data_IF_387805837471
#
_entry.id   IF_387805837471
#
_cell.length_a   1.000
_cell.length_b   1.000
_cell.length_c   1.000
_cell.angle_alpha   90.00
_cell.angle_beta   90.00
_cell.angle_gamma   90.00
#
_symmetry.space_group_name_H-M   'P 1'
#
loop_
_entity.id
_entity.type
_entity.pdbx_description
1 polymer ?
#
# COMPACT_ATOMS: atom_id res chain seq x y z
N UNK A 1 -1.42 72.99 -41.00
CA UNK A 1 -1.66 71.59 -40.62
C UNK A 1 -1.78 71.22 -39.26
N UNK A 2 -3.15 71.43 -38.95
CA UNK A 2 -4.11 70.66 -39.07
C UNK A 2 -3.87 69.06 -37.64
N UNK A 3 -4.44 69.68 -36.43
CA UNK A 3 -5.86 69.57 -36.23
C UNK A 3 -6.25 69.22 -34.41
N UNK A 4 -6.91 69.62 -34.02
CA UNK A 4 -8.14 68.95 -33.03
C UNK A 4 -7.39 69.40 -31.57
N UNK A 5 -8.24 70.02 -30.84
CA UNK A 5 -8.21 69.88 -29.19
C UNK A 5 -9.49 68.72 -29.17
N UNK A 6 -9.49 68.03 -28.25
CA UNK A 6 -11.10 67.25 -28.11
C UNK A 6 -10.67 66.67 -26.64
N UNK A 7 -11.45 67.68 -25.31
CA UNK A 7 -11.12 67.48 -23.95
C UNK A 7 -12.35 66.48 -23.95
N UNK A 8 -12.15 65.25 -22.95
CA UNK A 8 -13.26 64.08 -22.68
C UNK A 8 -12.91 64.30 -20.95
N UNK A 9 -14.05 64.46 -20.16
CA UNK A 9 -14.25 64.58 -18.61
C UNK A 9 -14.66 63.13 -18.43
N UNK A 10 -14.14 63.54 -17.13
CA UNK A 10 -15.28 62.32 -15.89
C UNK A 10 -16.36 61.26 -16.47
N UNK A 11 -15.68 60.18 -15.60
CA UNK A 11 -16.28 59.71 -14.62
C UNK A 11 -15.84 59.19 -13.24
N UNK A 12 -16.39 59.30 -11.77
CA UNK A 12 -16.36 58.70 -11.11
C UNK A 12 -17.42 57.91 -10.98
N UNK A 13 -16.70 56.63 -10.15
CA UNK A 13 -17.37 56.03 -9.27
C UNK A 13 -16.94 55.07 -8.57
N UNK A 14 -16.57 55.51 -7.22
CA UNK A 14 -17.72 54.85 -5.92
C UNK A 14 -17.41 53.27 -5.83
N UNK A 15 -16.84 53.09 -5.01
CA UNK A 15 -16.57 51.75 -3.90
C UNK A 15 -17.91 51.14 -3.74
N UNK A 16 -17.87 50.09 -3.44
CA UNK A 16 -19.07 48.91 -3.68
C UNK A 16 -18.00 47.88 -3.22
N UNK A 17 -17.58 47.15 -2.01
CA UNK A 17 -17.48 46.54 -1.25
C UNK A 17 -18.60 45.15 -0.86
N UNK A 18 -18.24 44.19 -2.00
CA UNK A 18 -18.58 43.17 -2.07
C UNK A 18 -17.88 42.27 -0.53
N UNK A 19 -18.03 42.58 0.45
CA UNK A 19 -18.38 41.51 1.50
C UNK A 19 -19.24 40.34 0.77
N UNK A 20 -18.70 39.27 -0.04
CA UNK A 20 -20.11 38.21 -0.18
C UNK A 20 -19.96 37.41 1.33
N UNK A 21 -20.91 37.90 1.69
CA UNK A 21 -21.60 36.63 2.70
C UNK A 21 -21.67 35.61 1.58
N UNK A 22 -20.77 34.34 1.72
CA UNK A 22 -20.91 32.84 1.18
C UNK A 22 -21.68 32.10 2.21
N UNK A 23 -22.64 32.74 2.62
CA UNK A 23 -23.62 31.17 3.25
C UNK A 23 -23.54 30.11 2.67
N UNK A 24 -23.51 29.10 3.01
CA UNK A 24 -23.57 27.56 2.27
C UNK A 24 -22.52 26.97 1.34
N UNK A 25 -21.16 26.78 2.55
CA UNK A 25 -20.28 25.66 1.50
C UNK A 25 -19.79 24.79 3.04
N UNK A 26 -21.00 24.54 3.27
CA UNK A 26 -21.09 22.53 3.88
C UNK A 26 -20.60 21.54 3.13
N UNK A 27 -19.41 21.60 2.30
CA UNK A 27 -18.67 20.80 1.73
C UNK A 27 -18.25 19.88 2.98
N UNK A 28 -18.82 18.74 2.69
CA UNK A 28 -18.68 17.68 3.52
C UNK A 28 -17.55 17.56 3.46
N UNK A 29 -15.82 18.02 4.17
CA UNK A 29 -14.70 17.87 3.95
C UNK A 29 -14.78 15.90 3.89
N UNK A 30 -14.35 15.69 2.72
CA UNK A 30 -14.20 14.36 2.26
C UNK A 30 -13.09 13.79 2.84
N UNK A 31 -13.73 12.94 3.52
CA UNK A 31 -12.84 11.93 4.72
C UNK A 31 -11.61 10.83 3.84
N UNK A 32 -10.20 11.17 4.30
CA UNK A 32 -9.15 10.62 3.33
C UNK A 32 -8.17 10.00 4.74
N UNK A 33 -7.39 9.21 3.99
CA UNK A 33 -6.43 8.59 4.83
C UNK A 33 -5.39 9.98 5.14
N UNK A 34 -4.70 9.71 6.38
CA UNK A 34 -3.74 10.69 7.10
C UNK A 34 -2.76 10.62 7.38
N UNK A 35 -1.31 10.85 6.59
CA UNK A 35 -0.14 10.36 6.66
C UNK A 35 -0.16 10.19 8.65
N UNK A 36 -0.48 11.30 9.15
CA UNK A 36 -0.20 11.82 10.58
C UNK A 36 -0.90 11.08 11.48
N UNK A 37 -1.81 10.08 11.12
CA UNK A 37 -2.65 9.04 11.65
C UNK A 37 -2.27 8.02 11.40
N UNK A 38 -0.85 7.92 11.02
CA UNK A 38 -0.53 6.13 10.04
C UNK A 38 0.37 5.65 11.14
N UNK A 39 0.39 4.43 11.88
CA UNK A 39 0.58 3.29 12.49
C UNK A 39 1.99 2.52 11.77
N UNK A 40 2.97 2.15 12.56
CA UNK A 40 3.66 1.26 11.84
C UNK A 40 4.31 0.03 13.06
N UNK A 41 3.80 -1.52 12.79
CA UNK A 41 3.92 -2.41 13.77
C UNK A 41 4.95 -3.81 12.99
N UNK A 42 5.40 -4.07 13.59
CA UNK A 42 6.27 -5.21 13.13
C UNK A 42 5.78 -6.52 13.86
N UNK A 43 6.38 -7.44 12.84
CA UNK A 43 6.12 -9.25 13.44
C UNK A 43 6.93 -9.72 12.72
N UNK A 44 7.81 -10.49 13.54
CA UNK A 44 8.84 -12.03 13.17
C UNK A 44 7.75 -13.15 13.42
N UNK A 45 7.83 -14.11 12.36
CA UNK A 45 7.09 -15.14 12.53
C UNK A 45 7.83 -16.14 12.24
N UNK A 46 7.92 -17.52 12.89
CA UNK A 46 8.55 -19.14 13.11
C UNK A 46 7.80 -19.41 11.70
N UNK A 47 8.17 -20.09 11.04
CA UNK A 47 7.66 -21.24 9.83
C UNK A 47 7.39 -22.19 10.61
N UNK A 48 6.45 -23.38 10.67
CA UNK A 48 6.41 -24.34 10.79
C UNK A 48 6.14 -25.20 9.63
N UNK A 49 6.66 -26.00 9.09
CA UNK A 49 6.98 -26.63 7.55
C UNK A 49 5.42 -27.54 7.70
N UNK A 50 4.89 -27.75 8.06
CA UNK A 50 3.44 -28.47 8.51
C UNK A 50 1.83 -27.77 8.21
N UNK A 51 2.07 -26.22 8.46
CA UNK A 51 0.86 -25.30 8.85
C UNK A 51 0.97 -24.28 8.00
N UNK A 52 -0.40 -23.98 8.08
CA UNK A 52 -0.27 -22.77 7.30
C UNK A 52 -0.43 -22.16 8.27
N UNK A 53 0.11 -20.42 8.18
CA UNK A 53 -0.01 -19.52 9.09
C UNK A 53 -0.99 -18.59 8.79
N UNK A 54 -1.94 -18.28 9.38
CA UNK A 54 -3.21 -17.10 9.42
C UNK A 54 -3.02 -15.90 10.12
N UNK A 55 -2.65 -14.99 9.97
CA UNK A 55 -2.90 -13.73 10.05
C UNK A 55 -3.44 -12.79 10.42
N UNK A 56 -3.96 -12.52 11.49
CA UNK A 56 -5.13 -11.20 11.33
C UNK A 56 -3.67 -9.73 11.27
N UNK A 57 -3.45 -9.02 10.41
CA UNK A 57 -2.72 -7.60 10.23
C UNK A 57 -3.24 -6.79 11.43
N UNK A 58 -4.30 -6.40 11.55
CA UNK A 58 -4.70 -5.48 12.22
C UNK A 58 -4.57 -5.85 13.57
N UNK A 59 -3.93 -6.84 14.46
CA UNK A 59 -4.07 -6.83 15.78
C UNK A 59 -2.61 -7.88 15.89
N UNK A 60 -2.04 -7.59 14.67
CA UNK A 60 -0.52 -7.84 14.44
C UNK A 60 -0.17 -9.37 15.13
N UNK A 61 -1.24 -10.47 15.02
CA UNK A 61 -0.92 -11.43 15.52
C UNK A 61 -1.53 -12.52 14.30
N UNK A 62 -1.02 -14.11 14.89
CA UNK A 62 -1.87 -15.18 14.50
C UNK A 62 -3.21 -15.65 14.83
N UNK A 63 -3.67 -15.84 14.06
CA UNK A 63 -5.32 -16.11 14.40
C UNK A 63 -5.68 -17.30 13.76
N UNK A 64 -6.95 -18.12 13.76
CA UNK A 64 -8.15 -18.48 13.29
C UNK A 64 -8.21 -18.30 11.86
N UNK A 65 -8.32 -18.85 11.15
CA UNK A 65 -8.41 -18.46 9.29
C UNK A 65 -9.85 -17.56 9.50
N UNK A 66 -10.73 -18.06 10.04
CA UNK A 66 -11.59 -17.13 9.92
C UNK A 66 -11.42 -15.51 11.19
N UNK A 67 -10.74 -15.25 11.47
CA UNK A 67 -10.14 -14.13 12.02
C UNK A 67 -8.93 -13.51 11.20
N UNK A 68 -8.51 -13.93 10.57
CA UNK A 68 -7.32 -14.04 9.36
C UNK A 68 -7.40 -12.77 7.95
N UNK A 69 -6.79 -11.90 8.11
CA UNK A 69 -6.87 -11.48 6.03
C UNK A 69 -6.01 -11.88 5.34
N UNK A 70 -4.80 -12.84 6.03
CA UNK A 70 -3.88 -13.17 4.89
C UNK A 70 -3.72 -14.56 5.33
N UNK A 71 -3.14 -15.74 4.81
CA UNK A 71 -2.24 -16.67 5.44
C UNK A 71 -0.96 -17.05 4.53
N UNK A 72 -0.06 -17.51 5.24
CA UNK A 72 1.15 -17.69 4.28
C UNK A 72 1.28 -19.52 4.74
N UNK A 73 1.59 -19.95 3.63
CA UNK A 73 2.22 -20.85 3.25
C UNK A 73 2.89 -21.77 2.60
N UNK A 74 3.15 -22.76 1.26
CA UNK A 74 4.48 -22.79 0.89
C UNK A 74 4.94 -23.73 1.57
N UNK A 75 6.47 -24.07 1.08
CA UNK A 75 7.57 -24.98 1.58
C UNK A 75 8.26 -23.68 2.36
N UNK A 76 8.20 -22.54 2.58
CA UNK A 76 8.97 -22.53 3.57
C UNK A 76 7.73 -21.23 4.28
N UNK A 77 6.60 -21.26 4.35
CA UNK A 77 5.47 -20.64 4.66
C UNK A 77 5.38 -18.98 4.66
N UNK A 78 6.44 -18.31 3.11
CA UNK A 78 6.39 -17.32 2.60
C UNK A 78 5.26 -16.81 1.52
N UNK A 79 4.71 -17.68 1.19
CA UNK A 79 3.67 -17.56 0.21
C UNK A 79 2.34 -16.81 0.62
N UNK A 80 2.00 -15.47 0.22
CA UNK A 80 0.57 -14.68 0.70
C UNK A 80 0.04 -14.87 -0.40
N UNK A 81 -1.24 -15.35 0.71
CA UNK A 81 -2.64 -15.24 -0.29
C UNK A 81 -3.85 -14.70 0.91
N UNK A 82 -4.50 -14.50 0.50
CA UNK A 82 -6.07 -13.72 1.14
C UNK A 82 -6.58 -14.96 1.57
N UNK A 83 -7.24 -15.10 2.76
CA UNK A 83 -7.87 -15.83 3.52
C UNK A 83 -9.28 -15.87 2.76
N UNK A 84 -10.00 -14.11 2.70
CA UNK A 84 -11.44 -14.02 2.32
C UNK A 84 -11.19 -12.98 0.98
N UNK A 85 -10.80 -13.64 0.09
CA UNK A 85 -11.04 -13.30 -1.54
C UNK A 85 -12.39 -11.93 -2.04
N UNK A 86 -13.32 -12.60 -1.26
CA UNK A 86 -14.68 -11.40 -1.29
C UNK A 86 -14.55 -10.77 -0.06
N UNK A 87 -13.78 -10.13 0.91
CA UNK A 87 -14.00 -9.27 1.81
C UNK A 87 -12.63 -8.17 1.84
N UNK A 88 -11.30 -8.72 0.88
CA UNK A 88 -10.34 -7.82 1.10
C UNK A 88 -9.71 -7.69 -0.49
N UNK A 89 -8.94 -6.81 -0.98
CA UNK A 89 -8.50 -6.95 -2.28
C UNK A 89 -6.61 -6.85 -1.66
N UNK A 90 -5.96 -7.67 -2.66
CA UNK A 90 -4.56 -7.49 -2.02
C UNK A 90 -3.75 -7.53 -3.63
N UNK A 91 -2.74 -6.27 -3.45
CA UNK A 91 -1.96 -6.61 -4.33
C UNK A 91 -0.71 -6.02 -3.92
N UNK A 92 -0.02 -5.40 -5.17
CA UNK A 92 1.65 -4.94 -4.57
C UNK A 92 2.33 -3.75 -5.45
N UNK A 93 3.27 -2.94 -5.15
CA UNK A 93 3.47 -1.92 -6.06
C UNK A 93 5.11 -2.00 -5.85
N UNK A 94 5.76 -1.75 -6.70
CA UNK A 94 7.53 -1.19 -6.24
C UNK A 94 7.54 0.66 -6.34
N UNK A 95 8.58 0.55 -5.56
CA UNK A 95 8.81 1.90 -4.76
C UNK A 95 10.55 2.23 -4.62
N UNK A 96 11.26 3.36 -5.20
CA UNK A 96 12.05 4.05 -4.69
C UNK A 96 12.73 4.14 -3.37
N UNK A 97 11.57 4.11 -2.52
CA UNK A 97 11.89 4.10 -1.51
C UNK A 97 12.11 2.69 -0.67
N UNK A 98 12.72 2.49 -0.23
CA UNK A 98 13.58 1.63 1.01
C UNK A 98 12.60 1.12 2.03
N UNK A 99 11.91 1.77 2.73
CA UNK A 99 11.61 1.73 3.85
C UNK A 99 10.43 1.62 4.01
N UNK A 100 9.44 1.08 4.73
CA UNK A 100 7.93 1.50 4.65
C UNK A 100 8.00 2.95 5.34
N UNK A 101 8.41 3.53 6.67
CA UNK A 101 8.00 4.65 7.08
C UNK A 101 7.95 5.45 6.32
N UNK A 102 8.76 5.61 4.92
CA UNK A 102 8.87 6.83 4.28
C UNK A 102 7.16 6.20 3.09
N UNK A 103 7.20 5.65 3.21
CA UNK A 103 5.75 5.06 2.19
C UNK A 103 4.52 6.14 2.85
N UNK A 104 3.74 7.49 1.81
CA UNK A 104 3.01 8.08 2.39
C UNK A 104 1.64 8.18 1.34
N UNK A 105 0.73 8.68 1.62
CA UNK A 105 -0.33 8.61 0.87
C UNK A 105 -0.28 8.99 -0.93
N UNK A 106 0.50 9.81 -0.62
CA UNK A 106 0.69 10.25 -1.88
C UNK A 106 1.53 9.73 -3.00
N UNK A 107 1.84 8.61 -2.08
CA UNK A 107 3.21 7.06 -2.74
C UNK A 107 2.18 6.79 -3.52
N UNK A 108 0.92 6.14 -2.13
CA UNK A 108 -0.26 5.30 -2.98
C UNK A 108 -0.56 5.68 -4.14
N UNK A 109 -1.27 7.06 -3.85
CA UNK A 109 -2.30 7.51 -5.41
C UNK A 109 -1.66 7.82 -6.57
N UNK A 110 -0.34 7.55 -6.52
CA UNK A 110 0.41 7.62 -7.64
C UNK A 110 0.91 6.08 -8.36
N UNK A 111 1.25 4.95 -7.24
CA UNK A 111 1.40 3.97 -7.25
C UNK A 111 0.51 3.05 -8.70
N UNK A 112 1.26 2.52 -9.66
CA UNK A 112 0.80 1.15 -10.10
C UNK A 112 0.80 -0.41 -9.54
N UNK A 113 -0.32 -0.30 -8.90
CA UNK A 113 -0.67 -1.95 -8.53
C UNK A 113 -1.36 -2.44 -9.16
N UNK A 114 -0.55 -3.73 -8.98
CA UNK A 114 -0.41 -4.90 -9.53
C UNK A 114 -1.52 -5.46 -8.54
N UNK A 115 -2.87 -5.96 -8.80
CA UNK A 115 -3.40 -6.59 -8.23
C UNK A 115 -3.59 -7.99 -8.33
N UNK A 116 -3.44 -8.91 -7.07
CA UNK A 116 -3.63 -10.68 -7.42
C UNK A 116 -3.82 -10.83 -5.66
N UNK A 117 -4.81 -12.54 -6.02
CA UNK A 117 -5.36 -12.96 -4.81
C UNK A 117 -3.78 -13.61 -3.77
N UNK A 118 -2.74 -14.16 -4.65
CA UNK A 118 -1.58 -14.66 -3.79
C UNK A 118 -0.81 -13.98 -4.70
N UNK A 119 0.97 -14.08 -3.61
CA UNK A 119 1.99 -13.51 -3.84
C UNK A 119 2.74 -14.35 -3.71
N UNK A 120 4.25 -14.99 -4.64
CA UNK A 120 4.77 -15.98 -4.30
C UNK A 120 6.31 -16.02 -4.34
N UNK A 121 7.12 -17.01 -4.48
CA UNK A 121 8.67 -16.81 -4.66
C UNK A 121 8.37 -16.43 -6.10
N UNK A 122 9.57 -15.94 -6.18
CA UNK A 122 9.92 -15.24 -7.73
C UNK A 122 11.61 -15.84 -7.58
N UNK A 123 11.94 -16.50 -8.54
CA UNK A 123 13.02 -17.06 -8.83
C UNK A 123 14.07 -16.73 -10.11
N UNK A 124 15.40 -16.55 -9.12
CA UNK A 124 16.25 -15.34 -10.10
C UNK A 124 17.12 -16.24 -10.11
N UNK A 125 17.54 -16.02 -11.64
CA UNK A 125 19.00 -16.53 -11.91
C UNK A 125 18.77 -18.39 -12.31
N UNK A 126 17.59 -18.59 -12.15
CA UNK A 126 17.13 -20.59 -12.25
C UNK A 126 16.76 -20.62 -14.01
N UNK A 127 16.49 -21.85 -14.02
CA UNK A 127 16.35 -22.85 -15.24
C UNK A 127 14.74 -22.27 -15.99
N UNK A 128 13.87 -21.62 -14.61
CA UNK A 128 12.57 -21.56 -15.44
C UNK A 128 12.02 -19.75 -15.10
N UNK A 129 11.52 -19.83 -16.42
CA UNK A 129 11.17 -17.70 -16.12
C UNK A 129 10.62 -17.54 -14.67
N UNK A 130 11.22 -16.12 -14.84
CA UNK A 130 10.46 -15.42 -12.96
C UNK A 130 8.81 -15.32 -13.28
N UNK A 131 7.88 -15.80 -11.97
CA UNK A 131 6.82 -15.91 -11.79
C UNK A 131 6.49 -14.28 -11.65
N UNK A 132 5.16 -14.12 -12.41
CA UNK A 132 4.45 -12.83 -12.48
C UNK A 132 3.79 -12.56 -10.90
N UNK A 133 4.15 -11.70 -10.23
CA UNK A 133 4.11 -11.50 -8.66
C UNK A 133 4.67 -12.09 -7.69
N UNK A 134 5.77 -12.03 -7.72
CA UNK A 134 6.52 -12.07 -6.79
C UNK A 134 6.78 -11.62 -5.12
N UNK A 135 6.63 -12.17 -4.42
CA UNK A 135 6.63 -11.59 -2.79
C UNK A 135 8.53 -11.56 -2.44
N UNK A 136 9.20 -12.63 -2.64
CA UNK A 136 10.68 -12.99 -2.41
C UNK A 136 11.21 -13.38 -3.33
N UNK A 137 12.38 -13.12 -3.28
CA UNK A 137 13.35 -13.84 -4.28
C UNK A 137 13.49 -14.80 -3.96
N UNK A 138 14.06 -16.16 -4.87
CA UNK A 138 14.73 -17.46 -4.34
C UNK A 138 16.23 -17.03 -5.16
N UNK A 139 17.19 -17.06 -5.08
CA UNK A 139 18.43 -16.86 -5.82
C UNK A 139 18.95 -18.66 -5.57
N UNK A 140 18.92 -18.87 -7.02
CA UNK A 140 18.92 -19.96 -7.62
C UNK A 140 20.59 -21.11 -7.35
N UNK A 141 21.26 -19.46 -7.49
CA UNK A 141 22.69 -19.56 -7.56
C UNK A 141 23.48 -20.21 -6.17
N UNK A 142 22.73 -19.63 -5.09
CA UNK A 142 23.32 -20.29 -3.76
C UNK A 142 21.83 -20.77 -3.03
N UNK A 143 21.04 -21.02 -3.75
CA UNK A 143 19.84 -21.37 -2.87
C UNK A 143 19.28 -20.03 -1.85
N UNK A 144 19.65 -19.22 -1.76
CA UNK A 144 19.25 -18.41 -0.55
C UNK A 144 17.38 -17.70 -1.19
N UNK A 145 17.25 -17.39 -0.11
CA UNK A 145 15.64 -16.37 -0.27
C UNK A 145 16.44 -15.34 0.56
N UNK A 146 15.64 -14.22 0.14
CA UNK A 146 15.61 -12.60 0.09
C UNK A 146 14.71 -11.73 -0.15
N UNK A 147 13.96 -11.01 0.74
CA UNK A 147 13.24 -9.66 0.40
C UNK A 147 13.83 -9.31 -1.11
N UNK A 148 12.52 -8.84 -1.57
CA UNK A 148 12.18 -7.97 -2.72
C UNK A 148 12.75 -6.34 -2.32
N UNK A 149 13.74 -5.83 -3.04
CA UNK A 149 13.56 -4.50 -1.83
C UNK A 149 12.67 -3.65 -2.76
N UNK A 150 12.32 -2.14 -2.17
CA UNK A 150 11.10 -1.54 -2.57
C UNK A 150 10.08 -2.15 -2.94
N UNK A 151 9.66 -3.42 -2.74
CA UNK A 151 8.25 -3.98 -2.75
C UNK A 151 7.68 -3.70 -1.65
N UNK A 152 6.28 -3.53 -2.16
CA UNK A 152 4.86 -2.99 -0.78
C UNK A 152 3.77 -4.08 -1.23
N UNK A 153 3.61 -4.85 -0.59
CA UNK A 153 2.20 -5.39 -0.32
C UNK A 153 1.12 -4.68 -0.11
N UNK A 154 -0.06 -4.42 -0.95
CA UNK A 154 -1.51 -3.68 -0.71
C UNK A 154 -2.18 -4.57 -0.27
N UNK A 155 -2.95 -3.89 0.92
CA UNK A 155 -4.02 -4.98 1.00
C UNK A 155 -5.12 -3.41 1.31
N UNK A 156 -6.43 -3.67 1.87
CA UNK A 156 -7.57 -3.23 2.22
C UNK A 156 -8.98 -3.63 1.78
N UNK A 157 -9.93 -3.32 2.32
CA UNK A 157 -11.11 -4.05 2.19
C UNK A 157 -11.76 -3.40 0.99
N UNK A 158 -12.02 -4.55 0.19
CA UNK A 158 -13.07 -4.98 -1.33
C UNK A 158 -12.66 -5.67 -1.89
N UNK A 159 -13.43 -5.89 -2.98
CA UNK A 159 -13.39 -7.03 -3.30
C UNK A 159 -12.85 -6.73 -4.82
N UNK A 160 -12.86 -7.99 -5.84
CA UNK A 160 -12.43 -7.73 -7.38
C UNK A 160 -12.13 -5.81 -8.09
N UNK A 161 -13.58 -6.01 -8.11
CA UNK A 161 -13.66 -4.41 -8.26
C UNK A 161 -13.31 -3.10 -7.86
N UNK A 162 -12.70 -3.57 -6.80
CA UNK A 162 -12.44 -2.15 -6.03
C UNK A 162 -11.03 -1.78 -6.18
N UNK A 163 -10.77 -0.51 -6.75
CA UNK A 163 -9.34 0.13 -6.52
C UNK A 163 -9.30 1.05 -5.72
N UNK A 164 -7.82 0.73 -5.48
CA UNK A 164 -7.16 1.54 -4.36
C UNK A 164 -7.95 2.94 -4.35
N UNK A 165 -8.25 4.02 -3.18
CA UNK A 165 -8.84 5.26 -3.93
C UNK A 165 -7.90 5.34 -1.79
N UNK A 166 -7.67 7.03 -2.05
CA UNK A 166 -7.49 7.71 -0.22
C UNK A 166 -8.69 8.01 0.42
N UNK A 167 -9.68 7.80 0.03
CA UNK A 167 -11.15 7.55 0.55
C UNK A 167 -11.55 6.80 1.05
N UNK A 168 -10.96 5.19 1.31
CA UNK A 168 -10.59 3.86 1.71
C UNK A 168 -10.71 3.85 3.55
N UNK A 169 -11.35 3.77 4.23
CA UNK A 169 -11.37 3.86 5.80
C UNK A 169 -9.86 3.19 6.06
N UNK A 170 -9.23 1.80 5.72
CA UNK A 170 -7.82 1.73 6.26
C UNK A 170 -7.51 0.92 5.34
N UNK A 171 -5.99 1.65 4.83
CA UNK A 171 -5.26 0.86 3.95
C UNK A 171 -3.97 0.06 4.72
N UNK A 172 -3.11 -1.36 4.60
CA UNK A 172 -2.29 -1.93 5.23
C UNK A 172 -1.06 -1.90 3.72
N UNK A 173 0.10 -1.51 3.88
CA UNK A 173 1.04 -1.38 3.72
C UNK A 173 1.88 -2.38 4.41
N UNK A 174 2.29 -3.28 3.36
CA UNK A 174 3.31 -4.82 4.35
C UNK A 174 4.53 -4.57 3.64
N UNK A 175 5.97 -4.76 4.46
CA UNK A 175 6.90 -4.99 3.81
C UNK A 175 7.67 -6.14 4.27
N UNK A 176 8.31 -7.40 3.65
CA UNK A 176 8.96 -8.23 3.81
C UNK A 176 10.44 -7.36 4.41
N UNK A 177 10.75 -7.90 5.52
CA UNK A 177 11.67 -7.00 6.43
C UNK A 177 12.84 -7.47 6.07
N UNK A 178 12.81 -8.86 6.66
CA UNK A 178 13.62 -10.00 6.70
C UNK A 178 13.32 -11.64 6.64
N UNK A 179 14.38 -12.47 5.77
CA UNK A 179 13.95 -13.67 5.84
C UNK A 179 15.73 -14.22 6.39
N UNK A 180 15.75 -15.20 7.57
CA UNK A 180 16.39 -16.13 8.22
C UNK A 180 16.45 -17.29 7.27
N UNK A 181 17.62 -17.71 6.86
CA UNK A 181 17.34 -19.27 6.58
C UNK A 181 18.34 -19.93 7.29
N UNK A 182 18.27 -20.93 7.58
CA UNK A 182 18.83 -22.59 7.79
C UNK A 182 19.27 -23.37 7.56
N UNK A 183 20.20 -23.77 6.03
CA UNK A 183 20.15 -25.00 5.44
C UNK A 183 18.94 -24.44 4.10
N UNK A 184 18.11 -25.59 3.57
CA UNK A 184 17.05 -24.74 2.86
C UNK A 184 15.90 -24.50 2.72
N UNK A 185 15.33 -24.51 4.27
CA UNK A 185 14.22 -23.85 5.05
C UNK A 185 14.43 -22.48 5.77
N UNK A 186 13.37 -21.85 5.34
CA UNK A 186 13.17 -20.06 6.53
C UNK A 186 13.26 -20.77 7.78
N UNK A 187 14.13 -20.49 9.14
CA UNK A 187 13.73 -20.36 9.91
C UNK A 187 13.20 -19.53 10.85
N UNK A 188 13.29 -17.58 10.07
CA UNK A 188 12.01 -16.66 10.28
C UNK A 188 12.40 -16.11 9.32
N UNK A 189 11.44 -15.45 9.41
CA UNK A 189 10.76 -14.26 8.61
C UNK A 189 10.10 -13.25 9.06
N UNK A 190 10.60 -11.46 8.74
CA UNK A 190 9.96 -10.79 9.62
C UNK A 190 8.97 -9.29 8.70
N UNK A 191 7.58 -9.31 8.67
CA UNK A 191 7.43 -8.47 8.06
C UNK A 191 6.92 -6.81 8.85
N UNK A 192 7.31 -5.75 8.70
CA UNK A 192 6.46 -4.27 8.75
C UNK A 192 5.36 -4.18 7.85
N UNK A 193 4.28 -3.93 8.79
CA UNK A 193 2.95 -3.08 8.33
C UNK A 193 3.09 -1.87 8.72
N UNK A 194 2.76 -0.66 7.78
CA UNK A 194 2.50 0.62 7.93
C UNK A 194 0.85 0.86 7.57
N UNK A 195 -0.12 0.87 8.77
CA UNK A 195 -1.53 1.18 8.99
C UNK A 195 -1.85 2.67 8.65
N UNK A 196 -2.51 3.23 7.41
CA UNK A 196 -3.03 4.39 7.12
C UNK A 196 -4.66 3.99 7.51
N UNK A 197 -5.42 4.82 8.45
CA UNK A 197 -6.98 5.39 8.59
C UNK A 197 -7.39 6.78 8.36
N UNK A 198 -8.16 6.42 7.99
CA UNK A 198 -9.29 8.11 8.14
C UNK A 198 -8.57 9.22 9.08
#
# INVERSE_FOLDING_TARGET
>A
MNKLFTTAALACALTLGLTSCDKDKNGEEIATLLDSKATIQSKTMIPDEESTIFFNIDTNNEAEETASQISLSGTMNLDLKLTEPTKYRLGYFDSEIKNIEGIKVAVLDTASINYTDKLTMNMISGPMPSIPNGWYNYLFTNHTVAPIEGRYVILFEGNEDTDFSNTLDKVYIIQLTAITQNGGTADDFSIKTKIFTK
#
